data_IF_212978154975
#
_entry.id   IF_212978154975
#
_cell.length_a   1.000
_cell.length_b   1.000
_cell.length_c   1.000
_cell.angle_alpha   90.00
_cell.angle_beta   90.00
_cell.angle_gamma   90.00
#
_symmetry.space_group_name_H-M   'P 1'
#
loop_
_entity.id
_entity.type
_entity.pdbx_description
1 polymer ?
#
# COMPACT_ATOMS: atom_id res chain seq x y z
N UNK A 1 5.89 -7.01 -21.85
CA UNK A 1 4.72 -7.82 -21.04
C UNK A 1 5.32 -8.37 -19.73
N UNK A 2 4.92 -7.73 -18.45
CA UNK A 2 4.93 -7.79 -17.56
C UNK A 2 4.62 -8.44 -16.28
N UNK A 3 4.02 -9.44 -15.49
CA UNK A 3 3.19 -9.59 -14.09
C UNK A 3 3.58 -8.71 -13.16
N UNK A 4 2.13 -8.34 -12.25
CA UNK A 4 2.46 -6.82 -11.09
C UNK A 4 1.30 -8.27 -10.53
N UNK A 5 1.66 -7.69 -9.31
CA UNK A 5 1.18 -8.10 -8.02
C UNK A 5 0.94 -6.72 -7.24
N UNK A 6 -0.90 -6.41 -7.21
CA UNK A 6 -0.90 -5.04 -6.77
C UNK A 6 -1.15 -5.11 -5.17
N UNK A 7 -1.01 -4.83 -4.05
CA UNK A 7 -1.46 -4.69 -2.83
C UNK A 7 -1.54 -3.83 -2.20
N UNK A 8 -3.34 -3.40 -1.65
CA UNK A 8 -3.94 -2.45 -1.31
C UNK A 8 -3.31 -1.98 0.50
N UNK A 9 -3.55 -0.94 0.63
CA UNK A 9 -3.25 0.05 2.24
C UNK A 9 -4.29 -0.52 2.70
N UNK A 10 -4.55 -0.43 3.83
CA UNK A 10 -5.46 -0.59 5.36
C UNK A 10 -6.63 -0.06 5.12
N UNK A 11 -7.88 -0.78 5.18
CA UNK A 11 -8.89 -0.40 4.75
C UNK A 11 -9.28 -1.23 3.91
N UNK A 12 -8.95 -0.65 2.84
CA UNK A 12 -9.33 -1.46 1.46
C UNK A 12 -9.11 -3.00 0.88
N UNK A 13 -9.15 -3.23 -0.31
CA UNK A 13 -9.51 -4.37 -0.69
C UNK A 13 -8.82 -4.15 -2.25
N UNK A 14 -8.94 -5.42 -2.84
CA UNK A 14 -8.34 -5.56 -4.32
C UNK A 14 -9.14 -4.69 -5.44
N UNK A 15 -10.19 -4.48 -5.02
CA UNK A 15 -11.27 -3.64 -5.26
C UNK A 15 -10.35 -2.16 -6.02
N UNK A 16 -9.77 -1.62 -4.95
CA UNK A 16 -9.12 -0.18 -4.90
C UNK A 16 -8.08 -0.09 -6.21
N UNK A 17 -7.64 -1.24 -6.66
CA UNK A 17 -6.80 -1.09 -8.10
C UNK A 17 -7.82 -1.25 -9.38
N UNK A 18 -8.78 -1.47 -9.25
CA UNK A 18 -9.59 -1.90 -10.51
C UNK A 18 -9.56 -1.49 -11.74
N UNK A 19 -9.35 0.29 -11.81
CA UNK A 19 -9.11 0.99 -12.95
C UNK A 19 -7.47 0.50 -13.00
N UNK A 20 -6.57 0.99 -12.57
CA UNK A 20 -5.44 0.80 -12.33
C UNK A 20 -4.79 -0.45 -13.29
N UNK A 21 -5.55 -1.44 -12.67
CA UNK A 21 -5.14 -2.96 -13.24
C UNK A 21 -6.02 -2.86 -14.92
N UNK A 22 -6.80 -2.57 -14.84
CA UNK A 22 -7.69 -2.30 -16.12
C UNK A 22 -6.99 -1.97 -17.41
N UNK A 23 -6.28 -0.21 -16.77
CA UNK A 23 -5.39 0.20 -17.76
C UNK A 23 -3.97 -0.28 -17.86
N UNK A 24 -3.11 -1.26 -16.92
CA UNK A 24 -2.50 -1.79 -17.30
C UNK A 24 -2.61 -2.98 -17.93
N UNK A 25 -3.41 -4.22 -18.20
CA UNK A 25 -3.83 -5.19 -18.81
C UNK A 25 -4.09 -4.69 -20.25
N UNK A 26 -4.48 -3.48 -20.59
CA UNK A 26 -5.09 -2.88 -22.03
C UNK A 26 -3.65 -2.56 -22.36
N UNK A 27 -2.32 -2.12 -22.23
CA UNK A 27 -1.00 -2.35 -22.28
C UNK A 27 -0.50 -3.67 -22.74
N UNK A 28 -1.02 -4.82 -22.45
CA UNK A 28 -0.45 -6.17 -22.45
C UNK A 28 0.21 -6.37 -21.46
N UNK A 29 -0.14 -6.30 -19.87
CA UNK A 29 0.49 -6.58 -18.80
C UNK A 29 -0.28 -7.67 -18.21
N UNK A 30 0.06 -8.58 -17.18
CA UNK A 30 -0.82 -9.41 -16.68
C UNK A 30 -1.00 -9.33 -15.27
N UNK A 31 -1.98 -8.57 -15.04
CA UNK A 31 -2.23 -7.51 -13.42
C UNK A 31 -3.10 -8.55 -12.81
N UNK A 32 -2.42 -9.01 -11.10
CA UNK A 32 -2.95 -9.47 -10.06
C UNK A 32 -3.55 -8.66 -9.09
N UNK A 33 -4.49 -8.80 -8.32
CA UNK A 33 -4.69 -7.85 -7.70
C UNK A 33 -5.13 -9.15 -6.09
N UNK A 34 -5.18 -8.55 -5.04
CA UNK A 34 -5.29 -9.47 -4.18
C UNK A 34 -6.12 -9.12 -2.50
N UNK A 35 -7.02 -9.56 -1.88
CA UNK A 35 -7.35 -9.00 -0.78
C UNK A 35 -6.61 -9.66 0.20
N UNK A 36 -6.53 -8.69 0.93
CA UNK A 36 -5.11 -9.13 2.25
C UNK A 36 -6.32 -9.70 3.41
N UNK A 37 -6.01 -10.11 4.10
CA UNK A 37 -7.03 -11.10 5.93
C UNK A 37 -7.43 -10.22 6.45
N UNK A 38 -9.01 -10.04 6.00
CA UNK A 38 -9.91 -9.28 6.49
C UNK A 38 -10.28 -8.16 5.94
N UNK A 39 -10.10 -8.26 4.60
CA UNK A 39 -10.29 -7.28 3.56
C UNK A 39 -10.95 -7.72 2.09
N UNK A 40 -11.34 -6.92 1.76
CA UNK A 40 -12.37 -6.91 0.04
C UNK A 40 -13.33 -8.03 0.59
N UNK A 41 -13.29 -9.37 -0.07
CA UNK A 41 -14.20 -10.43 -0.15
C UNK A 41 -13.58 -11.60 1.14
N UNK A 42 -12.33 -11.20 1.31
CA UNK A 42 -11.67 -12.17 3.00
C UNK A 42 -12.66 -11.95 3.75
N UNK A 43 -12.76 -12.77 4.54
CA UNK A 43 -13.40 -12.95 5.53
C UNK A 43 -12.81 -13.38 6.69
N UNK A 44 -11.89 -13.43 6.95
CA UNK A 44 -11.19 -13.64 8.02
C UNK A 44 -11.14 -12.29 9.09
N UNK A 45 -11.79 -13.01 10.75
CA UNK A 45 -12.15 -12.14 11.34
C UNK A 45 -11.02 -11.67 11.99
N UNK A 46 -10.92 -10.38 12.37
CA UNK A 46 -9.94 -9.05 13.11
C UNK A 46 -9.13 -10.32 14.06
N UNK A 47 -9.34 -10.85 14.64
CA UNK A 47 -8.85 -11.42 15.81
C UNK A 47 -7.63 -12.58 15.26
N UNK A 48 -8.15 -12.73 13.73
CA UNK A 48 -7.02 -14.05 12.68
C UNK A 48 -5.97 -12.87 11.76
N UNK A 49 -6.23 -11.31 12.07
CA UNK A 49 -5.36 -10.25 11.22
C UNK A 49 -4.30 -10.03 12.16
N UNK A 50 -3.28 -10.21 11.36
CA UNK A 50 -1.60 -10.33 11.46
C UNK A 50 -0.89 -9.81 10.46
N UNK A 51 0.23 -8.90 10.64
CA UNK A 51 1.24 -8.11 9.43
C UNK A 51 1.70 -9.71 8.84
N UNK A 52 2.40 -10.67 9.67
CA UNK A 52 2.45 -12.10 9.56
C UNK A 52 1.59 -12.36 8.37
N UNK A 53 0.24 -12.92 8.73
CA UNK A 53 -0.74 -13.46 7.86
C UNK A 53 -0.77 -12.15 6.43
N UNK A 54 -0.59 -10.98 6.32
CA UNK A 54 -0.43 -9.94 4.96
C UNK A 54 0.41 -10.79 4.47
N UNK A 55 1.97 -10.88 5.41
CA UNK A 55 2.87 -11.30 3.86
C UNK A 55 3.32 -13.00 3.37
N UNK A 56 2.37 -13.15 4.06
CA UNK A 56 2.08 -15.02 3.64
C UNK A 56 1.38 -14.98 2.99
N UNK A 57 0.09 -14.02 2.40
CA UNK A 57 -0.86 -14.33 1.55
C UNK A 57 -0.24 -13.62 0.36
N UNK A 58 0.38 -12.23 0.42
CA UNK A 58 1.40 -11.88 -0.69
C UNK A 58 2.09 -13.35 -1.15
N UNK A 59 3.02 -14.25 -0.16
CA UNK A 59 3.76 -14.81 -0.63
C UNK A 59 2.89 -16.01 -1.14
N UNK A 60 1.76 -16.38 -0.78
CA UNK A 60 0.98 -17.44 -1.61
C UNK A 60 1.00 -17.23 -3.05
N UNK A 61 0.38 -15.94 -2.73
CA UNK A 61 0.00 -15.53 -4.63
C UNK A 61 1.38 -15.21 -5.48
N UNK A 62 2.47 -14.55 -4.74
CA UNK A 62 3.58 -14.78 -5.82
C UNK A 62 3.72 -15.92 -6.15
N UNK A 63 3.99 -17.17 -5.51
CA UNK A 63 4.25 -18.78 -6.11
C UNK A 63 3.79 -18.90 -6.90
N UNK A 64 2.08 -18.43 -7.13
CA UNK A 64 1.67 -19.05 -8.46
C UNK A 64 1.66 -18.16 -9.80
N UNK A 65 2.57 -17.05 -9.87
CA UNK A 65 3.32 -16.46 -10.54
C UNK A 65 4.26 -16.80 -11.74
N UNK A 66 4.50 -17.30 -12.61
CA UNK A 66 5.31 -17.42 -13.69
C UNK A 66 6.49 -16.51 -14.19
N UNK A 67 7.79 -16.83 -13.73
CA UNK A 67 8.07 -15.55 -13.97
C UNK A 67 8.67 -14.77 -13.16
N UNK A 68 9.40 -13.29 -13.24
CA UNK A 68 9.71 -12.18 -11.97
C UNK A 68 8.57 -11.17 -12.24
N UNK A 69 7.72 -11.15 -11.13
CA UNK A 69 6.90 -10.36 -10.75
C UNK A 69 7.02 -8.74 -10.07
N UNK A 70 6.70 -7.95 -10.88
CA UNK A 70 6.71 -6.61 -10.31
C UNK A 70 5.51 -7.04 -8.69
N UNK A 71 6.01 -6.46 -7.31
CA UNK A 71 5.39 -5.72 -6.63
C UNK A 71 5.28 -4.54 -6.42
N UNK A 72 3.22 -4.52 -6.24
CA UNK A 72 3.37 -3.30 -5.53
C UNK A 72 2.49 -2.78 -4.15
N UNK A 73 2.58 -2.01 -3.41
CA UNK A 73 2.17 -1.85 -2.28
C UNK A 73 1.91 -0.46 -2.32
N UNK A 74 0.48 -0.26 -1.74
CA UNK A 74 0.40 1.49 -1.23
C UNK A 74 0.01 1.16 -0.16
N UNK A 75 0.76 2.55 0.59
CA UNK A 75 0.53 2.53 2.15
C UNK A 75 0.63 1.63 2.87
N UNK A 76 0.11 0.82 3.76
CA UNK A 76 0.84 -0.39 4.94
C UNK A 76 1.22 -1.50 4.17
N UNK A 77 0.51 -1.44 2.46
CA UNK A 77 1.15 -2.48 1.71
C UNK A 77 2.30 -2.53 1.19
N UNK A 78 3.08 -1.22 1.50
CA UNK A 78 4.63 -1.27 1.25
C UNK A 78 5.13 -1.61 1.94
N UNK A 79 4.91 -1.58 3.67
CA UNK A 79 5.90 -2.81 4.01
C UNK A 79 5.51 -4.41 3.96
N UNK A 80 4.10 -4.86 3.77
CA UNK A 80 3.80 -5.99 3.00
C UNK A 80 4.44 -6.11 1.94
N UNK A 81 4.75 -5.38 1.03
CA UNK A 81 5.24 -5.92 -0.07
C UNK A 81 6.82 -6.40 -0.14
N UNK A 82 7.64 -5.55 0.90
CA UNK A 82 8.78 -5.03 0.81
C UNK A 82 9.43 -6.44 1.90
N UNK A 83 8.39 -6.54 3.06
CA UNK A 83 8.91 -8.25 3.50
C UNK A 83 8.87 -9.26 2.57
N UNK A 84 7.47 -9.10 1.85
CA UNK A 84 7.40 -10.10 1.26
C UNK A 84 8.49 -10.72 -0.06
N UNK A 85 9.16 -9.73 -0.21
CA UNK A 85 10.26 -9.06 -1.29
C UNK A 85 11.45 -9.46 -0.80
N UNK A 86 11.67 -9.46 0.73
CA UNK A 86 12.63 -9.75 1.28
C UNK A 86 13.07 -11.82 1.57
N UNK A 87 11.72 -12.02 1.71
CA UNK A 87 11.45 -13.57 1.78
C UNK A 87 11.08 -14.30 0.20
N UNK A 88 11.08 -13.66 -0.43
CA UNK A 88 10.86 -14.10 -1.71
C UNK A 88 11.56 -13.23 -3.22
N UNK A 89 13.29 -12.92 -2.73
CA UNK A 89 13.65 -11.75 -3.66
C UNK A 89 13.79 -12.54 -5.01
N UNK A 90 13.98 -13.75 -4.97
CA UNK A 90 14.12 -14.52 -6.77
C UNK A 90 12.83 -14.75 -7.68
N UNK A 91 11.41 -14.46 -6.89
CA UNK A 91 10.30 -14.03 -7.59
C UNK A 91 9.89 -12.87 -7.96
N UNK A 92 11.10 -11.81 -7.37
CA UNK A 92 10.22 -10.39 -7.83
C UNK A 92 11.46 -9.65 -8.56
N UNK A 93 11.02 -8.87 -9.54
CA UNK A 93 11.91 -8.11 -10.71
C UNK A 93 11.86 -6.81 -10.42
N UNK A 94 10.85 -6.45 -9.48
CA UNK A 94 10.70 -4.65 -8.93
C UNK A 94 9.74 -4.78 -7.73
N UNK A 95 10.25 -3.71 -6.70
CA UNK A 95 9.23 -3.16 -5.72
C UNK A 95 8.98 -2.13 -6.33
N UNK A 96 7.66 -1.60 -5.84
CA UNK A 96 7.26 -0.52 -6.17
C UNK A 96 6.17 -0.11 -4.57
N UNK A 97 6.59 0.84 -4.22
CA UNK A 97 5.87 1.53 -3.07
C UNK A 97 5.03 2.80 -3.85
N UNK A 98 4.18 2.87 -3.40
CA UNK A 98 2.77 4.29 -3.79
C UNK A 98 2.76 4.74 -2.48
N UNK A 99 3.11 5.76 -2.09
CA UNK A 99 2.44 6.87 -1.09
C UNK A 99 2.66 5.51 0.22
N UNK A 100 3.52 5.16 0.64
CA UNK A 100 3.81 4.19 1.71
C UNK A 100 4.74 3.53 2.39
N UNK A 101 5.18 2.98 3.07
CA UNK A 101 5.60 2.43 3.99
C UNK A 101 6.85 1.74 3.13
N UNK A 102 8.58 1.86 3.79
CA UNK A 102 9.23 1.26 3.73
C UNK A 102 10.37 1.24 5.21
N UNK A 103 10.10 0.22 5.82
CA UNK A 103 10.18 0.54 7.45
C UNK A 103 12.10 -0.24 7.81
N UNK A 104 12.63 0.29 8.01
CA UNK A 104 13.85 0.17 9.05
C UNK A 104 13.72 -0.77 9.82
N UNK A 105 14.69 -1.39 10.37
CA UNK A 105 15.00 -2.18 10.83
C UNK A 105 14.61 -1.56 12.67
N UNK A 106 13.93 -2.33 13.73
CA UNK A 106 12.84 -2.17 14.11
C UNK A 106 12.17 -0.71 14.66
N UNK A 107 11.67 -0.55 13.23
CA UNK A 107 10.88 0.42 13.16
C UNK A 107 8.80 0.03 12.58
N UNK A 108 7.96 0.39 12.94
CA UNK A 108 6.91 -0.20 12.84
C UNK A 108 6.42 1.09 12.03
N UNK A 109 5.19 0.65 11.30
CA UNK A 109 4.41 1.64 10.61
C UNK A 109 3.65 3.11 11.38
N UNK A 110 3.62 2.26 12.63
CA UNK A 110 3.20 3.27 14.05
C UNK A 110 3.92 4.54 14.04
N UNK A 111 5.03 4.05 14.49
CA UNK A 111 6.26 4.53 14.34
C UNK A 111 6.89 5.94 13.42
N UNK A 112 6.38 5.68 12.19
CA UNK A 112 6.52 6.67 11.30
C UNK A 112 5.31 7.30 11.38
N UNK A 113 4.37 7.16 11.23
CA UNK A 113 3.37 8.14 11.26
C UNK A 113 2.96 8.88 12.61
N UNK A 114 4.00 8.47 13.59
CA UNK A 114 3.97 9.81 15.05
C UNK A 114 5.35 10.37 14.75
N UNK A 115 6.30 10.17 14.01
CA UNK A 115 7.32 10.93 13.32
C UNK A 115 6.70 12.31 12.24
N UNK A 116 5.70 11.73 11.89
CA UNK A 116 5.22 12.55 10.51
C UNK A 116 4.73 13.69 11.46
N UNK A 117 5.20 15.12 11.87
CA UNK A 117 4.45 16.15 12.47
C UNK A 117 3.90 17.29 11.14
N UNK A 118 3.99 16.33 9.88
CA UNK A 118 3.26 17.09 8.83
C UNK A 118 2.02 16.63 8.35
N UNK A 119 1.29 15.73 9.16
CA UNK A 119 0.56 14.86 9.04
C UNK A 119 -0.49 14.79 10.63
N UNK A 120 -1.60 14.92 10.82
CA UNK A 120 -2.62 14.83 11.61
C UNK A 120 -3.60 13.63 11.75
N UNK A 121 -3.08 12.70 10.59
CA UNK A 121 -4.00 11.62 10.27
C UNK A 121 -4.31 10.40 11.63
N UNK A 122 -2.95 10.75 12.57
CA UNK A 122 -2.99 9.69 13.39
C UNK A 122 -4.84 10.35 14.60
N UNK A 123 -4.58 11.49 14.34
CA UNK A 123 -5.82 12.10 15.42
C UNK A 123 -7.52 11.34 14.43
N UNK A 124 -6.85 11.61 13.42
CA UNK A 124 -8.47 10.99 12.69
C UNK A 124 -8.95 9.53 13.13
N UNK A 125 -7.88 8.65 13.55
CA UNK A 125 -8.12 7.21 13.41
C UNK A 125 -9.69 6.98 15.05
N UNK A 126 -10.53 6.17 14.45
CA UNK A 126 -11.72 5.68 14.98
C UNK A 126 -11.43 4.44 15.60
N UNK A 127 -11.00 3.94 16.84
CA UNK A 127 -10.45 2.15 17.63
C UNK A 127 -11.80 2.20 17.69
N UNK A 128 -11.48 0.51 17.91
CA UNK A 128 -12.40 -0.34 18.34
C UNK A 128 -12.54 -0.13 20.03
N UNK A 129 -13.84 -0.49 20.55
CA UNK A 129 -13.61 -0.44 22.09
C UNK A 129 -12.58 -1.64 22.32
N UNK A 130 -12.07 -2.64 22.31
CA UNK A 130 -10.84 -3.07 22.55
C UNK A 130 -9.61 -2.76 22.16
N UNK A 131 -9.82 -1.85 21.25
CA UNK A 131 -8.86 -1.66 20.30
C UNK A 131 -7.83 -2.41 19.37
N UNK A 132 -8.55 -3.31 19.17
CA UNK A 132 -8.28 -4.18 18.29
C UNK A 132 -8.20 -4.09 16.92
N UNK A 133 -8.88 -2.86 16.12
CA UNK A 133 -9.43 -2.36 14.88
C UNK A 133 -9.52 -1.09 15.02
N UNK A 134 -9.11 -0.25 13.94
CA UNK A 134 -9.29 0.88 13.70
C UNK A 134 -10.53 2.06 12.65
N UNK A 135 -11.26 2.41 12.31
CA UNK A 135 -11.47 2.91 10.77
C UNK A 135 -11.21 4.71 10.97
N UNK A 136 -11.87 5.08 9.71
CA UNK A 136 -11.63 6.41 9.64
C UNK A 136 -13.19 6.40 9.61
N UNK A 137 -13.47 8.70 9.43
CA UNK A 137 -14.80 9.19 9.52
C UNK A 137 -15.33 8.83 8.14
N UNK A 138 -16.48 9.29 7.91
CA UNK A 138 -16.97 10.02 6.54
C UNK A 138 -16.00 10.77 5.93
N UNK A 139 -15.91 11.47 6.82
CA UNK A 139 -15.63 13.25 6.76
C UNK A 139 -13.99 13.20 6.71
N UNK A 140 -13.31 11.79 6.99
CA UNK A 140 -11.82 12.41 7.08
C UNK A 140 -11.60 11.59 5.45
N UNK A 141 -12.42 10.88 4.62
CA UNK A 141 -12.11 10.17 4.02
C UNK A 141 -11.72 11.53 2.76
N UNK A 142 -13.20 12.39 2.25
CA UNK A 142 -12.75 13.49 1.10
C UNK A 142 -11.31 14.45 1.70
N UNK A 143 -11.59 14.62 3.35
CA UNK A 143 -10.12 15.32 3.59
C UNK A 143 -8.93 14.48 3.82
N UNK A 144 -8.38 13.62 3.65
CA UNK A 144 -7.18 13.14 3.89
C UNK A 144 -6.79 12.18 2.88
N UNK A 145 -7.78 10.45 2.74
CA UNK A 145 -7.82 9.80 2.63
C UNK A 145 -8.27 9.71 1.02
N UNK A 146 -8.95 10.40 0.66
CA UNK A 146 -9.43 10.88 -0.94
C UNK A 146 -9.23 11.86 -1.45
N UNK A 147 -8.27 12.79 -0.59
CA UNK A 147 -8.16 14.11 -1.08
C UNK A 147 -7.87 14.53 -2.82
N UNK A 148 -8.60 15.31 -2.93
CA UNK A 148 -8.57 15.84 -4.52
C UNK A 148 -9.34 14.34 -5.27
N UNK A 149 -9.72 13.37 -4.58
CA UNK A 149 -10.99 12.68 -5.28
C UNK A 149 -12.13 13.64 -5.95
N UNK A 150 -13.10 12.78 -6.78
CA UNK A 150 -14.14 13.04 -6.87
C UNK A 150 -15.16 12.90 -6.42
N UNK A 151 -16.61 13.57 -5.94
CA UNK A 151 -17.39 12.88 -4.89
C UNK A 151 -17.68 11.42 -5.54
N UNK A 152 -17.70 11.00 -7.00
CA UNK A 152 -18.21 9.71 -7.37
C UNK A 152 -17.27 8.86 -7.22
N UNK A 153 -16.06 9.11 -7.29
CA UNK A 153 -14.99 8.31 -6.62
C UNK A 153 -15.20 7.91 -5.16
N UNK A 154 -15.15 9.48 -4.24
CA UNK A 154 -15.24 8.92 -2.84
C UNK A 154 -16.54 8.10 -2.50
N UNK A 155 -17.92 8.01 -3.07
CA UNK A 155 -19.02 7.55 -2.89
C UNK A 155 -19.12 6.35 -3.28
N UNK A 156 -18.21 5.88 -4.18
CA UNK A 156 -18.40 4.57 -5.20
C UNK A 156 -17.05 3.62 -3.47
N UNK A 157 -16.14 4.44 -3.30
CA UNK A 157 -15.55 3.40 -2.10
C UNK A 157 -15.53 3.44 -1.09
N UNK A 158 -16.08 4.38 -0.18
CA UNK A 158 -16.52 4.48 1.06
C UNK A 158 -16.79 3.25 1.24
N UNK A 159 -18.10 2.55 0.67
CA UNK A 159 -18.96 1.80 1.60
C UNK A 159 -18.53 0.20 1.25
N UNK A 160 -16.89 0.05 0.90
CA UNK A 160 -15.77 -1.05 0.46
C UNK A 160 -15.37 -0.91 1.72
N UNK A 161 -14.74 0.10 2.44
CA UNK A 161 -13.85 0.35 3.32
C UNK A 161 -14.28 -0.65 4.52
N UNK A 162 -13.12 -1.79 4.80
CA UNK A 162 -13.40 -2.45 6.13
C UNK A 162 -12.78 -2.47 7.41
N UNK A 163 -13.27 -1.96 8.74
CA UNK A 163 -11.83 -2.16 9.66
C UNK A 163 -10.61 -2.47 9.64
N UNK A 164 -9.52 -1.81 9.72
CA UNK A 164 -8.21 -2.55 10.01
C UNK A 164 -7.86 -2.93 11.37
N UNK A 165 -7.33 -4.03 11.58
CA UNK A 165 -6.80 -4.44 12.52
C UNK A 165 -5.70 -3.84 12.57
N UNK A 166 -5.20 -3.32 14.11
CA UNK A 166 -4.03 -2.39 14.54
C UNK A 166 -3.09 -3.24 14.40
N UNK A 167 -2.79 -4.90 14.88
CA UNK A 167 -1.54 -4.97 15.01
C UNK A 167 -0.72 -4.90 13.68
N UNK A 168 -1.14 -5.15 12.22
CA UNK A 168 0.13 -4.74 11.45
C UNK A 168 0.35 -3.27 11.36
N UNK A 169 -0.21 -2.52 12.08
CA UNK A 169 0.35 -1.27 12.55
C UNK A 169 1.60 -0.89 13.03
N UNK A 170 1.83 -1.80 14.19
CA UNK A 170 2.92 -2.27 15.19
C UNK A 170 4.08 -3.15 14.84
N UNK A 171 3.85 -4.15 13.81
CA UNK A 171 4.46 -4.73 13.26
C UNK A 171 6.15 -4.16 12.74
N UNK A 172 6.84 -4.70 13.21
CA UNK A 172 8.08 -4.98 12.57
C UNK A 172 8.69 -5.45 10.92
N UNK A 173 9.20 -4.66 10.29
CA UNK A 173 9.96 -5.12 9.10
C UNK A 173 11.58 -6.04 9.69
N UNK A 174 11.80 -7.25 8.71
CA UNK A 174 13.14 -7.65 8.71
C UNK A 174 13.71 -7.60 7.64
N UNK A 175 13.90 -6.43 7.17
CA UNK A 175 14.47 -6.36 5.88
C UNK A 175 16.03 -6.12 5.71
N UNK A 176 16.86 -7.03 4.63
CA UNK A 176 18.20 -7.06 4.53
C UNK A 176 18.77 -7.47 3.00
N UNK A 177 19.38 -8.49 2.87
CA UNK A 177 20.17 -8.53 1.62
C UNK A 177 18.91 -9.11 0.94
N UNK A 178 18.15 -9.49 1.25
CA UNK A 178 17.20 -10.18 -0.06
C UNK A 178 16.00 -9.06 -0.79
N UNK A 179 15.57 -7.88 0.14
CA UNK A 179 14.90 -6.67 -0.66
C UNK A 179 16.10 -5.72 -0.99
N UNK A 180 17.01 -5.77 -0.37
CA UNK A 180 18.55 -4.46 -0.73
C UNK A 180 19.13 -4.77 -2.06
N UNK A 181 18.65 -5.75 -2.46
CA UNK A 181 19.23 -6.65 -3.83
C UNK A 181 17.97 -6.33 -4.54
N UNK A 182 17.28 -5.50 -4.42
CA UNK A 182 16.22 -5.50 -5.53
C UNK A 182 16.49 -4.34 -6.00
N UNK A 183 15.45 -4.43 -7.25
CA UNK A 183 15.18 -2.98 -7.89
C UNK A 183 13.63 -2.17 -7.12
N UNK A 184 14.03 -0.80 -6.29
CA UNK A 184 13.18 -0.65 -5.51
C UNK A 184 12.74 0.75 -5.96
N UNK A 185 11.53 0.90 -5.92
CA UNK A 185 10.87 2.39 -6.79
C UNK A 185 10.04 2.41 -6.23
N UNK A 186 9.24 4.26 -6.05
CA UNK A 186 8.23 4.65 -4.85
C UNK A 186 7.35 5.74 -6.06
N UNK A 187 6.40 5.66 -5.74
CA UNK A 187 5.76 6.83 -6.42
C UNK A 187 5.27 7.33 -5.49
N UNK A 188 5.32 9.09 -5.34
CA UNK A 188 4.86 9.97 -3.86
C UNK A 188 3.83 10.51 -4.68
N UNK A 189 3.38 10.98 -4.02
CA UNK A 189 1.86 11.64 -3.72
C UNK A 189 2.21 13.28 -3.37
N UNK A 190 1.82 14.63 -4.28
CA UNK A 190 2.42 15.69 -3.63
C UNK A 190 1.10 16.18 -2.49
N UNK A 191 0.23 15.69 -2.40
CA UNK A 191 -0.92 16.67 -2.09
C UNK A 191 -1.71 15.69 -0.91
N UNK A 192 -0.69 14.22 -0.65
CA UNK A 192 -1.14 13.35 0.48
C UNK A 192 -1.24 13.72 2.30
N UNK A 193 -2.03 13.62 2.54
CA UNK A 193 -2.44 14.16 3.86
C UNK A 193 -2.70 13.30 5.28
N UNK A 194 -2.11 11.84 4.46
CA UNK A 194 -2.00 10.33 5.36
C UNK A 194 -0.89 10.64 5.72
N UNK A 195 0.34 10.43 4.72
CA UNK A 195 1.59 10.54 4.94
C UNK A 195 2.42 11.61 3.96
N UNK A 196 2.61 12.75 4.41
CA UNK A 196 3.03 13.68 4.62
C UNK A 196 4.61 13.25 2.81
N UNK A 197 4.58 14.36 1.72
CA UNK A 197 5.37 14.64 1.29
C UNK A 197 6.74 14.46 1.50
N UNK A 198 6.76 14.78 3.11
CA UNK A 198 8.06 15.14 3.10
C UNK A 198 8.97 13.65 3.97
N UNK A 199 7.77 13.51 4.87
CA UNK A 199 7.85 12.02 4.81
C UNK A 199 7.77 10.97 4.18
N UNK A 200 7.18 10.64 2.89
CA UNK A 200 7.69 9.72 1.65
C UNK A 200 9.15 10.57 1.52
N UNK A 201 9.32 11.68 1.14
CA UNK A 201 10.89 11.78 0.95
C UNK A 201 11.71 11.42 1.97
N UNK A 202 11.42 11.37 3.28
CA UNK A 202 12.12 10.95 3.82
C UNK A 202 12.87 9.14 3.85
N UNK A 203 11.38 8.73 3.88
CA UNK A 203 11.46 7.39 3.15
C UNK A 203 12.30 6.49 2.30
N UNK A 204 12.41 7.16 1.44
CA UNK A 204 13.22 7.27 0.16
C UNK A 204 14.31 6.68 0.28
N UNK A 205 15.10 8.43 0.83
CA UNK A 205 16.33 8.43 1.30
C UNK A 205 17.17 7.62 1.80
N UNK A 206 16.30 7.58 3.30
CA UNK A 206 17.05 6.53 4.23
C UNK A 206 16.50 4.99 3.95
N UNK A 207 15.53 4.71 3.25
CA UNK A 207 15.77 3.17 3.12
C UNK A 207 16.26 3.01 1.31
N UNK A 208 16.60 3.68 0.80
CA UNK A 208 17.63 3.80 -0.38
C UNK A 208 16.89 3.59 -1.52
N UNK A 209 15.54 3.79 -1.72
CA UNK A 209 14.16 3.74 -2.71
C UNK A 209 14.41 5.16 -3.47
N UNK A 210 14.38 4.31 -5.34
CA UNK A 210 14.33 5.78 -5.71
C UNK A 210 13.20 6.31 -5.82
N UNK A 211 12.80 7.15 -7.15
CA UNK A 211 12.04 7.83 -6.65
C UNK A 211 11.47 7.53 -8.42
N UNK A 212 10.08 6.57 -8.68
CA UNK A 212 9.70 6.33 -9.90
C UNK A 212 8.83 7.52 -10.78
N UNK A 213 8.05 8.13 -9.79
CA UNK A 213 7.05 9.43 -10.22
C UNK A 213 6.80 10.22 -9.10
N UNK A 214 6.32 11.19 -9.88
CA UNK A 214 5.57 12.32 -8.14
C UNK A 214 4.20 12.81 -9.20
N UNK A 215 3.02 12.31 -8.02
CA UNK A 215 1.83 12.34 -8.83
C UNK A 215 1.40 13.39 -8.10
N UNK A 216 0.28 13.92 -8.58
CA UNK A 216 -0.51 15.64 -8.04
C UNK A 216 -1.77 14.58 -7.22
N UNK A 217 -1.72 13.62 -6.26
CA UNK A 217 -2.62 12.98 -5.68
C UNK A 217 -2.78 13.11 -4.47
N UNK A 218 -3.64 13.27 -3.55
CA UNK A 218 -3.57 12.22 -2.33
C UNK A 218 -3.33 10.96 -1.87
N UNK A 219 -3.42 10.33 -0.82
CA UNK A 219 -3.12 8.74 -0.77
C UNK A 219 -3.11 8.34 -1.46
N UNK A 220 -4.39 8.15 -1.96
CA UNK A 220 -4.97 6.45 -2.58
C UNK A 220 -4.74 6.95 -4.06
N UNK A 221 -4.34 7.15 -4.84
CA UNK A 221 -3.70 7.82 -6.34
C UNK A 221 -4.25 6.19 -7.19
N UNK A 222 -4.64 5.16 -6.38
CA UNK A 222 -5.09 4.17 -7.16
C UNK A 222 -6.42 4.31 -7.32
N UNK A 223 -7.23 5.27 -6.74
CA UNK A 223 -8.90 5.95 -7.05
C UNK A 223 -8.80 7.04 -7.34
N UNK A 224 -7.96 7.93 -7.27
CA UNK A 224 -8.29 9.52 -7.65
C UNK A 224 -7.07 9.60 -8.56
N UNK A 225 -6.05 9.04 -8.88
CA UNK A 225 -5.64 8.92 -10.38
C UNK A 225 -5.20 7.80 -10.82
N UNK A 226 -5.95 6.68 -11.22
CA UNK A 226 -5.75 5.41 -11.39
C UNK A 226 -5.43 5.34 -12.96
N UNK A 227 -5.15 6.32 -13.77
CA UNK A 227 -4.41 6.39 -15.16
C UNK A 227 -3.40 6.66 -15.01
N UNK A 228 -2.94 7.79 -14.16
CA UNK A 228 -1.74 8.41 -14.19
C UNK A 228 -0.27 7.06 -13.30
N UNK A 229 -1.25 7.03 -12.26
CA UNK A 229 -0.72 5.59 -11.61
C UNK A 229 0.03 4.25 -12.40
N UNK A 230 -0.90 4.27 -13.90
CA UNK A 230 -0.98 3.43 -14.10
C UNK A 230 0.29 3.33 -15.30
N UNK A 231 0.27 4.80 -15.80
CA UNK A 231 1.76 5.14 -16.48
C UNK A 231 2.58 5.12 -16.08
N UNK A 232 2.44 5.73 -14.41
CA UNK A 232 4.17 5.47 -13.70
C UNK A 232 4.68 4.18 -13.91
N UNK A 233 3.63 2.74 -12.92
CA UNK A 233 4.10 1.68 -13.02
C UNK A 233 3.86 0.63 -14.46
N UNK A 234 3.74 1.26 -15.62
CA UNK A 234 3.89 0.66 -17.13
C UNK A 234 5.47 0.76 -17.06
N UNK A 235 5.91 2.32 -16.52
CA UNK A 235 7.68 2.60 -17.03
C UNK A 235 8.55 1.68 -16.07
N UNK A 236 8.36 0.82 -15.58
CA UNK A 236 9.21 -0.28 -14.53
C UNK A 236 9.43 -1.23 -15.21
#
# INVERSE_FOLDING_TARGET
>A
MKNYLLVHGAWHGAWAWEETKRSLETRGHHVITIDLPGHGSDTTPISGVSFRAYVDAVKARLSTVSGGCVLVGQSLGGAVVSQAAEEMPNAVEAVVVVSGFVLRANESTLDVMKDDAASDFLTKLIFSADQSSATVSAETLPSHVYNGGTAEQIERAAPQLRPQATEPFFAHTTLGAGFSGLRRLYVECTDDRVLSLDMQRKIQERCGVSQLATLASGHVPSITRPRELADALASV
#
